data_IF_827014347668
#
_entry.id   IF_827014347668
#
_cell.length_a   1.000
_cell.length_b   1.000
_cell.length_c   1.000
_cell.angle_alpha   90.00
_cell.angle_beta   90.00
_cell.angle_gamma   90.00
#
_symmetry.space_group_name_H-M   'P 1'
#
loop_
_entity.id
_entity.type
_entity.pdbx_description
1 polymer ?
#
# COMPACT_ATOMS: atom_id res chain seq x y z
N UNK A 1 -44.70 -3.62 3.56
CA UNK A 1 -44.81 -2.22 3.45
C UNK A 1 -44.14 -2.40 2.12
N UNK A 2 -44.34 -1.40 0.66
CA UNK A 2 -43.24 -1.22 -0.42
C UNK A 2 -43.21 0.37 -0.24
N UNK A 3 -41.67 0.63 0.43
CA UNK A 3 -41.52 2.49 0.55
C UNK A 3 -40.94 2.22 -0.87
N UNK A 4 -41.70 3.18 -1.68
CA UNK A 4 -41.17 3.94 -2.68
C UNK A 4 -40.03 4.69 -2.87
N UNK A 5 -39.05 4.04 -3.68
CA UNK A 5 -37.46 4.36 -3.20
C UNK A 5 -37.49 5.91 -4.47
N UNK A 6 -37.66 6.78 -3.91
CA UNK A 6 -37.59 7.88 -4.67
C UNK A 6 -36.33 8.42 -5.42
N UNK A 7 -36.13 7.97 -6.65
CA UNK A 7 -35.02 7.86 -7.60
C UNK A 7 -34.80 9.32 -8.07
N UNK A 8 -33.92 9.67 -7.66
CA UNK A 8 -33.05 11.75 -8.04
C UNK A 8 -32.75 11.11 -9.78
N UNK A 9 -32.98 12.17 -10.67
CA UNK A 9 -32.08 12.37 -11.78
C UNK A 9 -30.69 12.33 -11.29
N UNK A 10 -29.66 12.64 -12.23
CA UNK A 10 -28.20 12.66 -11.83
C UNK A 10 -27.83 14.60 -11.02
N UNK A 11 -28.64 15.15 -12.21
CA UNK A 11 -28.69 16.71 -12.09
C UNK A 11 -28.89 16.73 -10.78
N UNK A 12 -30.19 16.26 -10.36
CA UNK A 12 -31.20 16.82 -9.15
C UNK A 12 -29.93 16.10 -7.91
N UNK A 13 -29.43 15.10 -8.00
CA UNK A 13 -28.53 14.46 -6.75
C UNK A 13 -27.06 15.49 -6.87
N UNK A 14 -26.61 15.76 -8.08
CA UNK A 14 -25.62 16.36 -7.99
C UNK A 14 -25.73 17.97 -7.28
N UNK A 15 -26.62 18.64 -7.19
CA UNK A 15 -27.09 19.83 -7.46
C UNK A 15 -27.79 20.11 -5.85
N UNK A 16 -27.86 19.09 -5.04
CA UNK A 16 -28.19 19.07 -3.93
C UNK A 16 -26.89 19.73 -2.35
N UNK A 17 -27.69 20.81 -1.82
CA UNK A 17 -26.55 21.55 -0.93
C UNK A 17 -26.05 20.74 -0.21
N UNK A 18 -26.14 19.79 0.21
CA UNK A 18 -25.37 19.00 1.06
C UNK A 18 -24.07 17.88 0.85
N UNK A 19 -24.35 17.67 -1.16
CA UNK A 19 -23.72 17.07 -1.57
C UNK A 19 -22.20 18.34 -2.43
N UNK A 20 -23.12 19.28 -2.62
CA UNK A 20 -21.88 20.90 -2.85
C UNK A 20 -20.86 21.21 -2.13
N UNK A 21 -21.63 21.26 -0.84
CA UNK A 21 -20.94 21.72 0.53
C UNK A 21 -19.75 20.53 1.17
N UNK A 22 -20.45 19.17 0.90
CA UNK A 22 -19.87 17.87 1.13
C UNK A 22 -18.53 17.88 0.28
N UNK A 23 -18.38 18.12 -0.87
CA UNK A 23 -18.24 17.70 -1.77
C UNK A 23 -16.30 19.14 -1.60
N UNK A 24 -17.09 20.39 -1.39
CA UNK A 24 -16.02 21.24 -1.15
C UNK A 24 -15.30 21.16 -0.14
N UNK A 25 -16.02 20.44 0.99
CA UNK A 25 -15.51 20.47 2.33
C UNK A 25 -14.24 19.32 2.36
N UNK A 26 -14.52 18.36 1.70
CA UNK A 26 -13.75 16.79 1.41
C UNK A 26 -12.92 17.22 0.50
N UNK A 27 -12.95 18.25 -0.27
CA UNK A 27 -11.73 18.42 -1.09
C UNK A 27 -10.71 19.47 -0.17
N UNK A 28 -11.19 20.63 0.21
CA UNK A 28 -10.19 21.12 0.72
C UNK A 28 -9.45 21.01 1.96
N UNK A 29 -9.92 19.86 2.74
CA UNK A 29 -9.44 18.90 3.57
C UNK A 29 -8.47 18.16 3.31
N UNK A 30 -8.70 17.11 2.21
CA UNK A 30 -7.73 16.62 1.67
C UNK A 30 -6.74 17.49 0.98
N UNK A 31 -6.69 18.67 0.06
CA UNK A 31 -5.71 19.45 0.18
C UNK A 31 -4.76 19.52 0.71
N UNK A 32 -5.61 19.87 1.86
CA UNK A 32 -4.50 20.86 3.01
C UNK A 32 -3.95 19.76 4.19
N UNK A 33 -4.48 18.78 4.06
CA UNK A 33 -3.80 17.87 4.65
C UNK A 33 -2.84 17.32 3.44
N UNK A 34 -2.84 16.75 2.15
CA UNK A 34 -1.70 16.39 1.73
C UNK A 34 -0.58 17.10 1.25
N UNK A 35 -0.90 19.00 0.96
CA UNK A 35 -0.04 19.89 1.27
C UNK A 35 0.54 20.16 2.45
N UNK A 36 0.35 20.19 3.35
CA UNK A 36 0.97 20.09 4.84
C UNK A 36 1.92 18.90 5.24
N UNK A 37 1.20 17.82 4.75
CA UNK A 37 2.31 16.49 4.87
C UNK A 37 3.43 16.73 3.86
N UNK A 38 3.14 17.32 2.71
CA UNK A 38 4.73 17.70 1.81
C UNK A 38 5.13 18.54 2.67
N UNK A 39 5.03 20.06 3.14
CA UNK A 39 5.51 20.77 3.72
C UNK A 39 6.29 20.33 4.98
N UNK A 40 5.65 19.56 5.73
CA UNK A 40 6.62 18.67 7.19
C UNK A 40 7.30 17.81 6.58
N UNK A 41 7.09 17.16 5.66
CA UNK A 41 7.91 16.12 5.00
C UNK A 41 7.89 14.83 6.15
N UNK A 42 6.45 14.86 5.89
CA UNK A 42 6.08 13.49 6.62
C UNK A 42 5.91 12.43 5.72
N UNK A 43 5.72 12.69 4.46
CA UNK A 43 6.35 11.62 3.17
C UNK A 43 7.01 12.03 1.78
N UNK A 44 8.62 11.28 2.42
CA UNK A 44 9.52 11.88 1.46
C UNK A 44 9.58 10.83 0.38
N UNK A 45 9.70 10.06 0.04
CA UNK A 45 9.48 9.59 -1.27
C UNK A 45 7.82 8.87 -1.77
N UNK A 46 7.98 8.98 -3.50
CA UNK A 46 6.51 8.70 -3.96
C UNK A 46 5.75 7.88 -3.65
N UNK A 47 6.41 6.57 -3.45
CA UNK A 47 5.41 5.89 -2.82
C UNK A 47 4.51 6.25 -1.56
N UNK A 48 5.19 6.51 -0.62
CA UNK A 48 4.68 7.56 0.38
C UNK A 48 3.77 8.46 0.26
N UNK A 49 3.84 9.78 -0.77
CA UNK A 49 2.95 10.18 -0.83
C UNK A 49 1.49 9.86 -1.76
N UNK A 50 2.23 8.72 -2.68
CA UNK A 50 0.58 8.00 -3.45
C UNK A 50 -0.24 7.65 -2.52
N UNK A 51 0.51 7.06 -0.79
CA UNK A 51 -0.63 6.40 0.06
C UNK A 51 -1.31 7.37 1.16
N UNK A 52 -0.72 8.57 0.97
CA UNK A 52 -1.68 9.96 2.30
C UNK A 52 -3.07 10.18 1.78
N UNK A 53 -3.49 10.15 0.73
CA UNK A 53 -4.88 10.44 0.48
C UNK A 53 -5.19 9.41 0.31
N UNK A 54 -4.80 7.91 0.87
CA UNK A 54 -5.42 6.79 0.85
C UNK A 54 -5.43 6.15 2.05
N UNK A 55 -4.76 6.87 2.63
CA UNK A 55 -4.75 6.29 4.37
C UNK A 55 -5.73 7.62 5.12
N UNK A 56 -6.17 8.79 4.75
CA UNK A 56 -6.70 9.45 4.92
C UNK A 56 -7.83 9.13 5.28
N UNK A 57 -8.52 8.78 3.67
CA UNK A 57 -9.90 8.40 3.19
C UNK A 57 -10.04 7.13 3.68
N UNK A 58 -9.29 5.98 4.16
CA UNK A 58 -9.74 4.95 4.43
C UNK A 58 -9.84 4.88 5.88
N UNK A 59 -9.23 5.79 6.67
CA UNK A 59 -9.10 6.43 8.33
C UNK A 59 -10.76 6.99 8.50
N UNK A 60 -10.87 7.82 7.60
CA UNK A 60 -11.97 8.84 8.08
C UNK A 60 -13.56 8.03 7.27
N UNK A 61 -13.31 6.87 6.73
CA UNK A 61 -14.27 5.89 6.10
C UNK A 61 -14.06 4.79 6.94
N UNK A 62 -13.52 4.31 7.91
CA UNK A 62 -13.57 3.27 9.01
C UNK A 62 -14.06 4.16 10.24
N UNK A 63 -13.32 4.97 10.85
CA UNK A 63 -14.10 5.76 11.66
C UNK A 63 -15.78 6.33 11.52
N UNK A 64 -16.05 7.03 10.32
CA UNK A 64 -17.60 7.22 10.33
C UNK A 64 -17.85 5.81 10.30
N UNK A 65 -18.06 5.08 9.36
CA UNK A 65 -18.90 3.58 9.60
C UNK A 65 -19.02 3.11 10.60
N UNK A 66 -18.04 3.27 11.66
CA UNK A 66 -18.39 2.55 13.47
C UNK A 66 -19.22 2.29 13.77
N UNK A 67 -20.41 3.65 14.11
CA UNK A 67 -21.37 3.97 14.81
C UNK A 67 -22.38 3.28 13.58
N UNK A 68 -22.41 3.28 12.17
CA UNK A 68 -23.50 2.87 11.58
C UNK A 68 -23.48 1.02 11.56
N UNK A 69 -22.52 0.52 11.73
CA UNK A 69 -21.96 -0.98 11.40
C UNK A 69 -23.08 -1.23 12.90
N UNK A 70 -22.08 -0.44 13.88
CA UNK A 70 -22.64 -1.26 15.07
C UNK A 70 -24.28 -0.95 15.12
N UNK A 71 -24.47 0.01 14.83
CA UNK A 71 -26.30 0.32 14.94
C UNK A 71 -26.89 -1.56 13.98
N UNK A 72 -26.64 -1.56 12.79
CA UNK A 72 -26.73 -2.12 11.69
C UNK A 72 -26.46 -4.19 12.55
N UNK A 73 -25.22 -4.07 13.41
CA UNK A 73 -25.55 -5.20 14.29
C UNK A 73 -26.01 -5.61 15.30
N UNK A 74 -26.52 -4.70 16.20
CA UNK A 74 -27.68 -4.30 16.52
C UNK A 74 -29.03 -5.02 16.56
N UNK A 75 -29.77 -4.43 15.40
CA UNK A 75 -30.64 -4.59 14.49
C UNK A 75 -31.00 -6.06 13.90
N UNK A 76 -30.08 -6.98 14.16
CA UNK A 76 -29.80 -8.36 13.75
C UNK A 76 -29.85 -8.22 12.14
N UNK A 77 -29.05 -7.54 11.81
CA UNK A 77 -28.48 -7.14 10.60
C UNK A 77 -29.46 -6.74 9.45
N UNK A 78 -30.24 -6.01 10.12
CA UNK A 78 -32.14 -5.50 9.39
C UNK A 78 -31.66 -4.12 8.69
N UNK A 79 -31.54 -4.83 7.25
CA UNK A 79 -31.39 -3.92 6.11
C UNK A 79 -32.33 -2.52 5.91
N UNK A 80 -33.32 -2.96 6.21
CA UNK A 80 -34.24 -1.45 6.41
C UNK A 80 -33.85 -0.19 7.23
N UNK A 81 -32.92 -0.58 8.31
CA UNK A 81 -32.20 0.41 8.67
C UNK A 81 -31.05 1.04 8.02
N UNK A 82 -30.80 1.01 6.83
CA UNK A 82 -30.02 1.87 5.47
C UNK A 82 -31.00 2.83 5.09
N UNK A 83 -32.09 2.73 4.74
CA UNK A 83 -33.07 3.48 4.05
C UNK A 83 -33.38 4.92 5.14
N UNK A 84 -32.63 5.28 6.39
CA UNK A 84 -32.48 6.08 7.16
C UNK A 84 -31.06 7.42 6.59
N UNK A 85 -31.38 7.75 5.35
CA UNK A 85 -30.48 8.75 4.82
C UNK A 85 -30.34 9.96 5.67
N UNK A 86 -29.38 10.00 6.79
CA UNK A 86 -28.72 11.08 7.19
C UNK A 86 -27.94 11.94 6.59
N UNK A 87 -27.60 13.31 6.53
CA UNK A 87 -27.00 14.29 5.97
C UNK A 87 -25.27 13.76 6.44
N UNK A 88 -25.02 13.69 7.40
CA UNK A 88 -24.15 12.61 7.54
C UNK A 88 -23.32 11.58 6.64
N UNK A 89 -24.09 10.87 6.29
CA UNK A 89 -24.22 9.54 5.15
C UNK A 89 -23.67 9.93 4.29
N UNK A 90 -24.65 11.10 3.45
CA UNK A 90 -24.28 12.36 2.60
C UNK A 90 -22.78 12.76 2.28
N UNK A 91 -22.34 13.22 3.45
CA UNK A 91 -21.06 13.76 3.29
C UNK A 91 -19.94 12.48 3.51
N UNK A 92 -20.24 11.49 3.95
CA UNK A 92 -19.24 10.09 4.06
C UNK A 92 -19.23 10.01 2.53
N UNK A 93 -20.44 9.66 1.66
CA UNK A 93 -20.10 9.27 0.02
C UNK A 93 -19.30 10.89 -0.61
N UNK A 94 -19.73 11.88 -0.10
CA UNK A 94 -19.10 13.11 -1.14
C UNK A 94 -17.71 13.21 -0.19
N UNK A 95 -17.32 12.92 0.83
CA UNK A 95 -15.97 12.87 1.08
C UNK A 95 -15.25 11.47 0.47
N UNK A 96 -15.91 10.11 0.29
CA UNK A 96 -14.93 9.14 -0.60
C UNK A 96 -15.16 9.83 -2.07
N UNK A 97 -16.01 10.41 -2.79
CA UNK A 97 -15.65 10.57 -4.01
C UNK A 97 -14.85 11.72 -4.44
N UNK A 98 -14.83 13.18 -3.40
CA UNK A 98 -13.56 13.67 -3.58
C UNK A 98 -12.62 13.38 -2.83
N UNK A 99 -11.76 11.82 -2.58
CA UNK A 99 -10.88 11.31 -2.42
C UNK A 99 -10.79 10.53 -3.89
N UNK A 100 -11.63 10.30 -4.44
CA UNK A 100 -11.30 9.43 -5.75
C UNK A 100 -10.97 10.54 -6.71
N UNK A 101 -11.63 11.31 -7.00
CA UNK A 101 -10.85 12.58 -7.82
C UNK A 101 -9.44 12.97 -7.82
N UNK A 102 -9.42 13.53 -5.97
CA UNK A 102 -8.06 14.16 -5.76
C UNK A 102 -6.76 13.11 -6.17
N UNK A 103 -6.87 11.59 -5.71
CA UNK A 103 -6.28 10.69 -6.09
C UNK A 103 -5.64 10.89 -7.97
N UNK A 104 -6.67 10.46 -7.81
CA UNK A 104 -6.29 10.72 -9.86
C UNK A 104 -5.73 12.07 -10.23
N UNK A 105 -6.47 13.41 -9.74
CA UNK A 105 -5.56 14.49 -10.43
C UNK A 105 -4.33 14.70 -9.86
N UNK A 106 -3.48 14.56 -8.24
CA UNK A 106 -2.61 14.89 -7.88
C UNK A 106 -1.79 13.61 -8.08
N UNK A 107 -2.08 12.65 -8.03
CA UNK A 107 -1.57 11.41 -8.45
C UNK A 107 -0.76 11.20 -10.10
N UNK A 108 -2.03 11.92 -10.98
CA UNK A 108 -1.23 12.02 -12.39
C UNK A 108 -0.05 13.61 -12.24
N UNK A 109 -0.10 14.17 -11.50
CA UNK A 109 1.08 15.35 -11.53
C UNK A 109 1.86 14.54 -10.24
N UNK A 110 2.08 14.29 -9.33
CA UNK A 110 3.07 14.55 -8.02
C UNK A 110 3.74 12.44 -8.43
N UNK A 111 2.68 11.78 -8.54
CA UNK A 111 3.44 10.39 -8.24
C UNK A 111 2.51 9.20 -9.59
N UNK A 112 2.85 10.13 -10.77
CA UNK A 112 2.72 9.55 -12.27
C UNK A 112 2.69 7.83 -12.19
N UNK A 113 4.61 7.79 -11.41
CA UNK A 113 4.72 6.01 -11.37
C UNK A 113 3.91 5.14 -10.67
N UNK A 114 3.13 5.64 -9.67
CA UNK A 114 2.21 4.78 -8.85
C UNK A 114 0.68 4.39 -9.10
N UNK A 115 0.86 5.42 -10.12
CA UNK A 115 -0.81 5.08 -10.76
C UNK A 115 -0.91 4.04 -11.49
N UNK A 116 -1.36 2.86 -11.25
CA UNK A 116 -1.64 1.65 -12.23
C UNK A 116 -2.77 2.12 -13.09
N UNK A 117 -3.21 1.18 -14.42
CA UNK A 117 -3.79 1.17 -14.77
C UNK A 117 -5.25 0.72 -14.41
N UNK A 118 -5.07 -0.48 -13.89
CA UNK A 118 -5.89 -1.35 -13.01
C UNK A 118 -6.89 -0.96 -11.72
N UNK A 119 -5.67 -0.68 -10.98
CA UNK A 119 -6.11 -0.16 -9.93
C UNK A 119 -5.93 1.31 -9.12
N UNK A 120 -5.37 2.06 -10.63
CA UNK A 120 -6.03 3.58 -10.43
C UNK A 120 -7.17 3.66 -11.02
N UNK A 121 -6.64 4.13 -12.08
CA UNK A 121 -7.72 4.87 -13.06
C UNK A 121 -9.08 3.58 -13.06
N UNK A 122 -8.85 2.33 -13.95
CA UNK A 122 -10.13 1.77 -13.82
C UNK A 122 -11.26 1.79 -12.18
N UNK A 123 -10.48 1.03 -11.59
CA UNK A 123 -10.86 1.03 -10.23
C UNK A 123 -11.22 2.41 -9.65
N UNK A 124 -11.12 3.43 -9.60
CA UNK A 124 -11.20 4.73 -9.28
C UNK A 124 -12.63 5.43 -10.05
N UNK A 125 -12.47 5.35 -11.28
CA UNK A 125 -13.58 5.73 -12.42
C UNK A 125 -14.74 4.89 -11.77
N UNK A 126 -14.65 3.14 -11.88
CA UNK A 126 -15.87 2.66 -11.26
C UNK A 126 -16.40 2.89 -10.12
N UNK A 127 -15.52 3.03 -9.18
CA UNK A 127 -16.13 3.46 -7.56
C UNK A 127 -16.59 4.77 -7.72
N UNK A 128 -16.17 6.05 -8.51
CA UNK A 128 -16.94 6.94 -8.84
C UNK A 128 -18.53 7.12 -9.40
N UNK A 129 -18.27 5.69 -10.26
CA UNK A 129 -19.90 5.59 -10.92
C UNK A 129 -20.70 5.30 -9.87
N UNK A 130 -20.07 4.09 -8.88
CA UNK A 130 -21.03 3.54 -8.12
C UNK A 130 -21.64 4.70 -7.06
N UNK A 131 -20.46 5.30 -6.79
CA UNK A 131 -20.55 6.33 -5.40
C UNK A 131 -22.07 7.29 -6.25
N UNK A 132 -21.96 8.05 -7.15
CA UNK A 132 -22.95 8.78 -7.84
C UNK A 132 -24.24 7.66 -8.11
N UNK A 133 -24.24 6.59 -8.18
CA UNK A 133 -25.07 5.45 -8.35
C UNK A 133 -25.98 5.88 -6.89
N UNK A 134 -24.99 5.55 -5.46
CA UNK A 134 -25.73 5.15 -4.16
C UNK A 134 -26.43 7.04 -4.22
N UNK A 135 -25.48 7.84 -4.50
CA UNK A 135 -25.83 9.63 -4.04
C UNK A 135 -27.38 9.23 -4.64
N UNK A 136 -28.42 9.06 -6.37
CA UNK A 136 -29.22 9.13 -6.93
C UNK A 136 -30.37 8.23 -5.73
N UNK A 137 -29.86 7.22 -5.36
CA UNK A 137 -31.20 5.87 -4.66
C UNK A 137 -30.81 6.49 -3.13
N UNK A 138 -30.16 7.64 -3.01
CA UNK A 138 -30.67 7.62 -1.40
C UNK A 138 -29.73 7.08 -0.14
N UNK A 139 -28.65 6.05 -1.05
CA UNK A 139 -27.98 4.70 -0.46
C UNK A 139 -26.67 5.17 0.59
N UNK A 140 -26.52 6.28 1.05
CA UNK A 140 -25.96 6.67 1.86
C UNK A 140 -25.62 5.74 3.36
N UNK A 141 -26.65 5.59 4.16
CA UNK A 141 -26.24 4.82 5.13
C UNK A 141 -26.11 3.03 4.68
N UNK A 142 -26.45 2.42 3.42
CA UNK A 142 -25.70 1.46 3.61
C UNK A 142 -24.13 1.38 2.83
N UNK A 143 -24.00 2.77 2.13
CA UNK A 143 -22.22 3.10 1.92
C UNK A 143 -21.34 3.00 2.81
N UNK A 144 -21.99 4.24 4.34
CA UNK A 144 -21.51 4.08 4.95
C UNK A 144 -21.26 3.04 5.91
N UNK A 145 -22.15 1.99 5.96
CA UNK A 145 -22.01 1.09 6.94
C UNK A 145 -21.16 0.09 6.45
N UNK A 146 -21.27 -0.14 4.89
CA UNK A 146 -20.18 -0.90 4.14
C UNK A 146 -18.59 -0.08 3.85
N UNK A 147 -18.53 0.65 4.38
CA UNK A 147 -17.30 1.76 4.51
C UNK A 147 -16.15 1.07 5.42
N UNK A 148 -16.48 -0.07 6.83
CA UNK A 148 -15.68 -0.45 7.70
C UNK A 148 -14.99 -1.57 6.10
N UNK A 149 -15.72 -1.83 5.36
CA UNK A 149 -14.33 -2.83 4.20
C UNK A 149 -13.25 -2.40 4.39
N UNK A 150 -13.02 -0.34 4.60
CA UNK A 150 -11.90 0.20 4.21
C UNK A 150 -10.59 -0.39 5.26
N UNK A 151 -11.66 -1.08 6.41
CA UNK A 151 -10.02 -1.17 7.61
C UNK A 151 -8.86 -1.79 6.58
N UNK A 152 -8.91 -2.78 6.24
CA UNK A 152 -7.42 -3.41 5.53
C UNK A 152 -6.60 -2.54 4.99
N UNK A 153 -7.24 -1.85 4.08
CA UNK A 153 -7.46 -0.79 3.34
C UNK A 153 -6.42 0.58 3.94
N UNK A 154 -6.75 0.93 5.12
CA UNK A 154 -6.37 1.56 6.46
C UNK A 154 -5.22 1.00 6.75
N UNK A 155 -5.13 -0.51 7.48
CA UNK A 155 -3.75 -1.36 7.72
C UNK A 155 -2.47 -1.09 6.38
N UNK A 156 -2.91 -1.44 5.38
CA UNK A 156 -1.96 -1.40 4.42
C UNK A 156 -1.15 -0.09 3.96
N UNK A 157 -2.48 1.41 3.96
CA UNK A 157 -1.54 2.57 4.18
C UNK A 157 -0.78 2.66 5.11
N UNK A 158 -0.79 2.88 6.53
CA UNK A 158 -0.47 3.06 7.52
C UNK A 158 1.01 2.48 7.30
N UNK A 159 1.18 0.93 6.89
CA UNK A 159 2.25 0.50 7.02
C UNK A 159 3.12 0.64 5.61
N UNK A 160 2.72 1.50 5.06
CA UNK A 160 3.37 2.06 3.69
C UNK A 160 3.52 3.40 3.78
N UNK A 161 3.28 4.04 4.41
CA UNK A 161 3.63 5.29 5.35
C UNK A 161 5.10 4.84 6.39
N UNK A 162 4.68 4.29 6.88
CA UNK A 162 6.00 4.12 7.79
C UNK A 162 6.35 3.25 8.30
N UNK A 163 7.02 1.89 7.92
CA UNK A 163 7.68 0.60 7.87
C UNK A 163 7.18 -0.40 9.53
N UNK A 164 7.60 0.55 10.17
CA UNK A 164 7.53 0.18 11.75
C UNK A 164 5.83 -0.41 11.74
N UNK A 165 4.78 0.16 11.39
CA UNK A 165 3.64 -0.11 11.44
C UNK A 165 3.26 -1.24 10.74
N UNK A 166 3.87 -1.94 9.75
CA UNK A 166 3.80 -2.43 8.71
C UNK A 166 3.67 -4.12 9.36
N UNK A 167 2.12 -4.66 9.37
CA UNK A 167 2.16 -6.08 9.57
C UNK A 167 1.17 -7.29 8.57
N UNK A 168 2.07 -7.86 7.87
CA UNK A 168 1.50 -8.27 6.79
C UNK A 168 0.38 -9.53 7.37
N UNK A 169 0.59 -10.37 8.42
CA UNK A 169 -0.74 -10.92 8.98
C UNK A 169 -1.87 -10.10 9.25
N UNK A 170 -1.49 -9.12 9.55
CA UNK A 170 -2.86 -8.03 10.25
C UNK A 170 -3.78 -7.41 9.25
N UNK A 171 -2.71 -7.10 8.51
CA UNK A 171 -4.01 -6.61 6.98
C UNK A 171 -4.58 -8.31 6.34
N UNK A 172 -3.85 -9.23 6.31
CA UNK A 172 -4.45 -10.46 5.56
C UNK A 172 -5.66 -10.90 6.28
N UNK A 173 -5.99 -10.65 7.26
CA UNK A 173 -6.35 -11.08 8.87
C UNK A 173 -7.79 -10.47 8.32
N UNK A 174 -7.28 -9.08 8.54
CA UNK A 174 -8.71 -8.06 8.42
C UNK A 174 -8.66 -7.75 6.73
N UNK A 175 -8.44 -8.59 5.73
CA UNK A 175 -8.87 -8.37 4.46
C UNK A 175 -9.87 -9.51 4.71
N UNK A 176 -9.29 -10.74 5.32
CA UNK A 176 -10.31 -11.70 5.12
C UNK A 176 -11.34 -11.52 5.69
N UNK A 177 -11.36 -11.47 7.11
CA UNK A 177 -12.69 -11.02 7.55
C UNK A 177 -13.54 -9.66 7.08
N UNK A 178 -13.14 -8.69 6.67
CA UNK A 178 -13.90 -7.85 6.37
C UNK A 178 -14.18 -7.81 4.75
N UNK A 179 -13.40 -7.94 3.90
CA UNK A 179 -13.01 -7.91 2.05
C UNK A 179 -13.52 -9.31 1.72
N UNK A 180 -13.91 -10.40 2.23
CA UNK A 180 -14.02 -11.90 1.82
C UNK A 180 -15.48 -12.26 2.51
N UNK A 181 -15.17 -12.38 4.11
CA UNK A 181 -16.49 -12.99 4.82
C UNK A 181 -17.37 -12.19 4.96
N UNK A 182 -17.36 -11.04 5.48
CA UNK A 182 -18.25 -9.82 5.68
C UNK A 182 -18.89 -9.20 4.35
N UNK A 183 -18.28 -9.47 3.35
CA UNK A 183 -18.56 -8.54 2.05
C UNK A 183 -19.37 -10.07 1.39
N UNK A 184 -18.97 -11.10 1.21
CA UNK A 184 -19.77 -12.31 1.02
C UNK A 184 -21.09 -12.82 1.99
N UNK A 185 -21.06 -12.08 3.07
CA UNK A 185 -22.26 -12.38 4.08
C UNK A 185 -23.28 -11.12 3.06
N UNK A 186 -22.91 -9.63 3.29
CA UNK A 186 -23.58 -8.71 2.88
C UNK A 186 -24.26 -8.79 1.55
N UNK A 187 -23.60 -9.56 0.40
CA UNK A 187 -24.13 -9.69 -0.81
C UNK A 187 -25.53 -10.95 -0.22
N UNK A 188 -24.75 -11.88 0.16
CA UNK A 188 -26.46 -12.84 0.39
C UNK A 188 -27.27 -12.10 1.27
N UNK A 189 -26.76 -11.33 2.29
CA UNK A 189 -28.13 -10.59 3.04
C UNK A 189 -28.94 -9.91 1.76
N UNK A 190 -28.12 -8.99 0.99
CA UNK A 190 -28.79 -7.97 0.17
C UNK A 190 -29.60 -8.82 -0.76
N UNK A 191 -29.22 -9.73 -1.57
CA UNK A 191 -29.75 -11.04 -2.51
C UNK A 191 -31.11 -11.17 -1.95
N UNK A 192 -31.45 -11.53 -0.83
CA UNK A 192 -33.18 -12.03 0.35
C UNK A 192 -33.58 -10.92 0.51
N UNK A 193 -33.03 -9.89 1.09
CA UNK A 193 -33.85 -8.97 1.91
C UNK A 193 -33.71 -7.68 1.27
N UNK A 194 -32.95 -7.23 0.18
CA UNK A 194 -32.93 -5.83 0.05
C UNK A 194 -34.16 -5.85 -1.52
N UNK A 195 -34.95 -4.46 -1.03
CA UNK A 195 -35.82 -3.96 -2.09
C UNK A 195 -35.07 -3.80 -3.62
N UNK A 196 -34.26 -3.45 -3.47
CA UNK A 196 -32.69 -2.58 -5.00
C UNK A 196 -32.26 -4.10 -5.26
N UNK A 197 -32.87 -4.72 -6.26
CA UNK A 197 -32.20 -5.79 -7.30
C UNK A 197 -30.81 -5.51 -7.19
N UNK A 198 -30.25 -4.34 -7.97
CA UNK A 198 -28.95 -4.16 -8.64
C UNK A 198 -28.13 -3.92 -7.59
N UNK A 199 -28.85 -3.21 -6.22
CA UNK A 199 -27.57 -3.36 -5.15
C UNK A 199 -26.20 -4.89 -4.99
N UNK A 200 -27.38 -5.56 -4.64
CA UNK A 200 -26.60 -7.25 -4.98
C UNK A 200 -25.68 -7.36 -5.90
N UNK A 201 -26.05 -7.24 -7.28
CA UNK A 201 -25.29 -7.12 -8.62
C UNK A 201 -24.25 -6.42 -8.45
N UNK A 202 -23.79 -5.04 -8.37
CA UNK A 202 -22.95 -3.70 -7.95
C UNK A 202 -21.74 -4.61 -6.42
N UNK A 203 -22.70 -5.43 -5.72
CA UNK A 203 -21.55 -6.01 -4.36
C UNK A 203 -20.93 -7.35 -4.87
N UNK A 204 -21.75 -8.11 -5.65
CA UNK A 204 -21.31 -9.08 -6.27
C UNK A 204 -20.14 -8.65 -7.67
N UNK A 205 -20.53 -8.13 -8.20
CA UNK A 205 -19.69 -7.84 -9.49
C UNK A 205 -17.92 -7.33 -9.07
N UNK A 206 -17.86 -6.84 -7.78
CA UNK A 206 -17.05 -6.28 -7.21
C UNK A 206 -15.82 -7.46 -6.53
N UNK A 207 -16.78 -8.31 -5.71
CA UNK A 207 -15.83 -9.46 -5.03
C UNK A 207 -14.87 -10.33 -5.99
N UNK A 208 -15.13 -10.55 -7.29
CA UNK A 208 -13.85 -10.98 -7.61
C UNK A 208 -12.50 -10.79 -7.80
N UNK A 209 -12.48 -9.26 -7.52
CA UNK A 209 -11.00 -8.36 -7.19
C UNK A 209 -10.73 -8.91 -6.24
N UNK A 210 -11.66 -8.75 -5.00
CA UNK A 210 -11.59 -9.03 -3.99
C UNK A 210 -10.38 -10.16 -3.69
N UNK A 211 -11.47 -11.20 -4.44
CA UNK A 211 -10.42 -12.61 -4.15
C UNK A 211 -9.19 -12.74 -4.79
N UNK A 212 -9.05 -12.11 -6.43
CA UNK A 212 -7.51 -12.05 -7.14
C UNK A 212 -6.86 -11.65 -6.08
N UNK A 213 -6.80 -10.07 -5.40
CA UNK A 213 -6.02 -9.78 -4.60
C UNK A 213 -5.59 -10.39 -2.95
N UNK A 214 -6.58 -11.02 -2.52
CA UNK A 214 -6.57 -12.13 -1.16
C UNK A 214 -5.38 -13.41 -2.21
N UNK A 215 -5.78 -13.67 -2.91
CA UNK A 215 -4.99 -14.78 -3.53
C UNK A 215 -3.54 -14.35 -4.05
N UNK A 216 -3.83 -13.33 -4.56
CA UNK A 216 -2.21 -12.58 -4.49
C UNK A 216 -0.95 -12.59 -2.85
N UNK A 217 -1.75 -12.03 -1.84
CA UNK A 217 -1.71 -11.90 -0.51
C UNK A 217 -0.76 -13.51 0.24
N UNK A 218 -2.03 -14.43 -0.20
CA UNK A 218 -1.88 -15.74 -0.03
C UNK A 218 -0.28 -16.45 -0.75
N UNK A 219 -0.41 -16.31 -2.09
CA UNK A 219 1.14 -16.36 -2.40
C UNK A 219 2.33 -15.59 -2.03
N UNK A 220 2.09 -14.41 -1.04
CA UNK A 220 3.36 -14.46 -1.00
C UNK A 220 3.98 -14.98 0.62
N UNK A 221 3.02 -14.92 1.33
CA UNK A 221 2.60 -16.18 2.36
C UNK A 221 3.33 -17.54 2.08
N UNK A 222 2.86 -18.21 1.14
CA UNK A 222 3.25 -19.57 1.15
C UNK A 222 4.86 -19.90 0.25
N UNK A 223 5.15 -19.29 -0.47
CA UNK A 223 6.08 -19.28 -1.11
C UNK A 223 7.49 -18.04 -0.50
N UNK A 224 6.99 -17.38 0.20
CA UNK A 224 8.35 -16.89 0.71
C UNK A 224 9.15 -17.48 2.28
N UNK A 225 8.66 -18.25 3.07
CA UNK A 225 9.37 -19.70 3.31
C UNK A 225 10.04 -20.56 2.82
N UNK A 226 9.46 -21.09 1.41
CA UNK A 226 10.27 -22.00 0.72
C UNK A 226 11.35 -21.50 -0.04
N UNK A 227 11.20 -20.05 -0.25
CA UNK A 227 12.35 -20.06 -0.84
C UNK A 227 13.62 -19.38 -0.06
N UNK A 228 13.25 -18.60 0.98
CA UNK A 228 14.33 -17.99 2.05
C UNK A 228 14.96 -19.64 2.56
N UNK A 229 14.74 -20.67 2.63
CA UNK A 229 14.98 -21.69 2.58
C UNK A 229 15.97 -22.08 1.62
N UNK A 230 15.45 -22.44 0.48
CA UNK A 230 16.28 -22.53 -0.48
C UNK A 230 17.10 -21.46 -1.00
N UNK A 231 17.58 -20.53 -0.86
CA UNK A 231 18.28 -19.34 -1.45
C UNK A 231 19.10 -19.34 -0.37
N UNK A 232 19.11 -19.56 0.98
CA UNK A 232 19.85 -19.96 2.34
C UNK A 232 21.13 -21.51 1.72
N UNK A 233 20.04 -22.24 1.35
CA UNK A 233 20.82 -23.53 1.35
C UNK A 233 21.61 -23.68 -0.43
N UNK A 234 21.27 -22.96 -1.31
CA UNK A 234 21.80 -22.55 -2.35
C UNK A 234 23.02 -21.66 -2.23
N UNK A 235 23.01 -20.70 -1.20
CA UNK A 235 24.04 -20.15 -0.69
C UNK A 235 25.73 -20.26 0.37
N UNK A 236 25.03 -21.53 0.90
CA UNK A 236 25.69 -21.89 2.04
C UNK A 236 26.47 -23.58 1.05
N UNK A 237 25.83 -24.08 0.21
CA UNK A 237 26.65 -25.15 -0.44
C UNK A 237 26.29 -24.69 -2.45
N UNK A 238 27.03 -24.15 -2.81
CA UNK A 238 26.90 -23.77 -4.76
C UNK A 238 27.30 -25.20 -4.90
N UNK A 239 27.71 -26.24 -4.97
CA UNK A 239 27.43 -27.61 -5.46
C UNK A 239 26.47 -28.34 -5.36
N UNK A 240 25.53 -27.87 -4.74
CA UNK A 240 24.45 -28.46 -4.00
C UNK A 240 23.16 -28.96 -5.61
N UNK A 241 23.04 -29.97 -5.45
CA UNK A 241 22.57 -30.65 -6.82
C UNK A 241 20.94 -30.06 -7.19
N UNK A 242 20.56 -29.18 -6.18
CA UNK A 242 19.29 -28.64 -6.07
C UNK A 242 18.84 -27.38 -6.97
N UNK A 243 20.22 -26.63 -6.99
CA UNK A 243 20.31 -25.33 -8.27
C UNK A 243 19.93 -25.87 -9.51
N UNK A 244 19.60 -27.25 -10.16
CA UNK A 244 19.70 -27.38 -11.19
C UNK A 244 18.33 -27.50 -11.55
N UNK A 245 17.41 -27.31 -10.29
CA UNK A 245 15.85 -27.70 -10.28
C UNK A 245 15.12 -26.21 -10.79
N UNK A 246 15.82 -25.30 -10.25
CA UNK A 246 15.46 -24.23 -10.17
C UNK A 246 14.64 -23.62 -12.01
N UNK A 247 13.51 -23.65 -11.92
CA UNK A 247 12.81 -22.52 -13.18
C UNK A 247 13.47 -21.81 -14.07
N UNK A 248 13.94 -22.10 -15.02
CA UNK A 248 15.20 -21.94 -16.26
C UNK A 248 15.12 -19.66 -15.92
N UNK A 249 13.71 -18.96 -16.20
CA UNK A 249 13.57 -18.01 -15.91
C UNK A 249 14.44 -17.15 -14.89
N UNK A 250 14.06 -18.45 -13.33
CA UNK A 250 15.37 -18.00 -12.24
C UNK A 250 16.18 -17.94 -12.11
N UNK A 251 16.93 -18.91 -12.94
CA UNK A 251 18.39 -18.90 -13.24
C UNK A 251 19.04 -17.58 -13.97
N UNK A 252 17.77 -17.30 -14.66
CA UNK A 252 18.17 -16.21 -15.46
C UNK A 252 18.29 -14.77 -14.64
N UNK A 253 17.22 -14.83 -14.06
CA UNK A 253 17.25 -13.56 -13.17
C UNK A 253 18.22 -13.43 -12.02
N UNK A 254 19.11 -14.73 -11.49
CA UNK A 254 20.27 -14.96 -10.51
C UNK A 254 21.26 -15.03 -11.13
N UNK A 255 21.15 -15.17 -12.57
CA UNK A 255 22.61 -14.44 -13.33
C UNK A 255 22.87 -13.27 -13.94
N UNK A 256 21.78 -12.13 -13.89
CA UNK A 256 21.70 -11.12 -13.98
C UNK A 256 22.07 -10.23 -12.75
N UNK A 257 21.10 -10.51 -11.55
CA UNK A 257 21.93 -9.93 -10.18
C UNK A 257 23.35 -10.41 -9.97
N UNK A 258 23.84 -11.86 -10.32
CA UNK A 258 25.39 -11.75 -10.45
C UNK A 258 25.67 -10.66 -11.03
N UNK A 259 25.76 -10.84 -12.18
CA UNK A 259 26.22 -9.95 -12.82
C UNK A 259 26.35 -8.61 -12.73
N UNK A 260 25.10 -8.18 -11.46
CA UNK A 260 25.29 -6.71 -11.34
C UNK A 260 25.79 -6.35 -10.34
N UNK A 261 25.84 -7.14 -9.37
CA UNK A 261 26.46 -7.31 -8.50
C UNK A 261 28.12 -7.52 -8.58
N UNK A 262 28.89 -7.89 -9.25
CA UNK A 262 30.26 -8.26 -9.70
C UNK A 262 30.46 -6.81 -10.56
N UNK A 263 29.56 -6.23 -10.88
CA UNK A 263 29.90 -5.22 -11.50
C UNK A 263 30.19 -3.86 -10.84
N UNK A 264 29.33 -3.94 -9.58
CA UNK A 264 28.79 -3.11 -8.40
C UNK A 264 30.69 -3.19 -7.84
N UNK A 265 31.16 -4.55 -7.55
CA UNK A 265 31.91 -4.64 -6.52
C UNK A 265 33.41 -4.25 -7.67
N UNK A 266 33.36 -4.65 -9.16
CA UNK A 266 34.44 -3.47 -9.84
C UNK A 266 34.47 -2.63 -9.85
N UNK A 267 33.42 -1.70 -9.75
CA UNK A 267 33.29 -0.52 -9.81
C UNK A 267 33.88 0.10 -8.58
N UNK A 268 33.52 0.25 -7.06
CA UNK A 268 33.62 0.36 -5.96
C UNK A 268 35.66 -0.25 -5.54
N UNK A 269 36.05 -1.26 -6.56
CA UNK A 269 37.04 -1.71 -6.40
C UNK A 269 38.15 -0.21 -7.02
N UNK A 270 37.82 -0.24 -8.44
CA UNK A 270 38.42 1.06 -9.34
C UNK A 270 38.33 2.26 -8.58
N UNK A 271 37.11 3.23 -8.01
CA UNK A 271 36.88 4.00 -7.14
C UNK A 271 38.26 3.87 -6.14
N UNK A 272 38.13 2.82 -5.37
CA UNK A 272 39.00 2.70 -4.25
C UNK A 272 40.87 3.37 -4.78
N UNK A 273 40.59 2.32 -5.96
CA UNK A 273 42.54 2.40 -6.91
C UNK A 273 42.64 3.49 -7.12
N UNK A 274 41.48 4.74 -7.83
CA UNK A 274 41.92 6.30 -8.71
C UNK A 274 42.11 6.84 -7.11
N UNK A 275 41.19 6.46 -5.97
CA UNK A 275 41.67 7.61 -4.41
C UNK A 275 43.03 7.43 -3.99
N UNK A 276 43.80 6.05 -4.18
CA UNK A 276 44.78 5.84 -3.59
C UNK A 276 46.26 6.21 -5.00
N UNK A 277 45.40 6.38 -6.21
CA UNK A 277 46.60 7.38 -7.03
C UNK A 277 46.56 8.55 -6.29
N UNK A 278 45.63 9.21 -5.91
CA UNK A 278 45.46 10.68 -6.04
C UNK A 278 46.02 11.09 -4.57
N UNK A 279 46.57 10.14 -3.58
CA UNK A 279 46.90 10.18 -2.22
C UNK A 279 48.35 10.15 -2.40
N UNK A 280 48.70 9.82 -3.23
CA UNK A 280 50.58 10.00 -3.47
C UNK A 280 51.43 11.15 -3.37
N UNK A 281 51.65 11.63 -1.73
CA UNK A 281 51.62 13.26 -1.73
C UNK A 281 53.49 13.64 -2.88
N UNK A 282 53.43 14.19 -3.70
CA UNK A 282 53.98 15.00 -4.64
C UNK A 282 55.93 15.23 -3.13
N UNK A 283 56.32 14.52 -4.15
CA UNK A 283 57.73 14.80 -2.84
C UNK A 283 58.47 15.93 -3.11
N UNK A 284 57.60 16.81 -2.66
CA UNK A 284 58.55 18.40 -2.20
C UNK A 284 58.50 18.36 -0.40
N UNK A 285 59.67 18.33 0.05
CA UNK A 285 60.24 18.28 1.24
C UNK A 285 59.40 19.39 2.35
N UNK A 286 58.64 19.42 2.78
CA UNK A 286 58.36 19.74 4.28
C UNK A 286 57.89 19.02 5.21
N UNK A 287 57.65 18.93 6.06
CA UNK A 287 57.12 18.66 7.71
C UNK A 287 56.91 16.85 7.79
N UNK A 288 57.91 16.50 8.70
CA UNK A 288 58.23 15.28 9.05
C UNK A 288 57.01 14.83 10.30
N UNK A 289 55.99 15.57 10.53
CA UNK A 289 54.51 15.60 11.38
C UNK A 289 53.47 14.92 10.78
N UNK A 290 53.43 15.25 9.55
CA UNK A 290 51.60 14.69 8.77
C UNK A 290 52.31 13.50 8.09
N UNK A 291 53.61 12.99 7.77
CA UNK A 291 53.72 11.32 7.48
C UNK A 291 53.41 10.45 8.59
N UNK A 292 53.48 11.23 9.78
CA UNK A 292 53.44 10.10 11.08
C UNK A 292 51.54 9.36 11.04
N UNK A 293 50.76 10.85 10.72
CA UNK A 293 49.57 10.44 10.67
C UNK A 293 48.90 9.61 9.87
N UNK A 294 49.45 10.29 8.52
CA UNK A 294 48.76 9.50 7.28
C UNK A 294 49.36 7.60 7.91
N UNK A 295 50.68 7.21 7.87
CA UNK A 295 50.77 6.03 7.97
C UNK A 295 49.85 5.10 9.44
N UNK A 296 49.67 6.08 10.34
CA UNK A 296 48.45 5.70 11.12
C UNK A 296 47.18 5.02 10.93
N UNK A 297 46.74 6.46 9.92
CA UNK A 297 45.77 5.72 9.05
C UNK A 297 45.51 4.54 8.22
N UNK A 298 46.68 4.91 7.14
CA UNK A 298 46.77 3.89 6.52
C UNK A 298 46.15 1.97 7.23
N UNK A 299 47.39 2.23 8.28
CA UNK A 299 47.44 1.19 9.05
C UNK A 299 46.09 0.34 9.67
N UNK A 300 45.14 1.99 10.48
CA UNK A 300 43.63 1.11 10.67
C UNK A 300 42.46 0.88 9.67
N UNK A 301 43.27 1.50 8.69
CA UNK A 301 42.08 0.83 7.51
C UNK A 301 42.54 -0.57 6.77
N UNK A 302 43.53 -0.83 7.07
CA UNK A 302 44.16 -1.97 6.73
C UNK A 302 44.06 -3.22 7.35
N UNK A 303 43.51 -2.82 8.75
CA UNK A 303 42.96 -3.77 10.27
C UNK A 303 42.11 -3.77 10.07
N UNK A 304 40.80 -2.84 9.45
CA UNK A 304 39.50 -2.65 9.42
C UNK A 304 39.23 -3.64 8.28
N UNK A 305 39.98 -3.54 6.84
CA UNK A 305 39.30 -4.42 5.80
C UNK A 305 39.85 -5.83 6.63
N UNK A 306 40.93 -6.47 7.23
CA UNK A 306 41.25 -7.55 7.73
C UNK A 306 40.51 -8.15 8.33
N UNK A 307 39.78 -7.58 9.23
CA UNK A 307 38.46 -7.71 10.18
C UNK A 307 37.15 -7.89 9.12
N UNK A 308 36.68 -7.02 8.20
CA UNK A 308 35.71 -7.30 7.12
C UNK A 308 35.91 -8.37 6.51
N UNK A 309 36.94 -8.94 6.18
CA UNK A 309 37.29 -9.94 5.13
C UNK A 309 36.80 -11.51 6.10
N UNK A 310 37.19 -11.36 7.43
CA UNK A 310 36.66 -12.44 8.16
C UNK A 310 35.29 -12.22 8.81
N UNK A 311 34.75 -11.50 8.86
CA UNK A 311 33.36 -11.32 9.10
C UNK A 311 32.56 -11.82 8.02
N UNK A 312 33.25 -11.80 6.59
CA UNK A 312 32.50 -12.11 5.30
C UNK A 312 32.30 -13.85 5.43
N UNK A 313 33.56 -14.75 6.81
CA UNK A 313 33.47 -16.12 6.04
C UNK A 313 33.43 -16.97 7.27
N UNK A 314 33.49 -16.21 8.45
CA UNK A 314 33.44 -16.54 9.68
C UNK A 314 32.34 -17.28 10.81
N UNK A 315 30.63 -16.32 10.43
CA UNK A 315 29.73 -16.01 11.18
C UNK A 315 28.50 -16.97 10.61
N UNK A 316 28.75 -18.03 10.57
CA UNK A 316 27.11 -19.17 9.90
C UNK A 316 27.63 -20.63 10.54
N UNK A 317 28.63 -20.82 11.86
CA UNK A 317 28.75 -22.21 12.33
C UNK A 317 28.04 -22.08 13.71
N UNK A 318 27.53 -21.29 14.29
CA UNK A 318 27.64 -21.22 15.63
C UNK A 318 26.45 -20.59 16.32
N UNK A 319 25.13 -21.05 16.10
CA UNK A 319 23.82 -21.35 17.20
C UNK A 319 22.90 -21.94 16.76
N UNK A 320 22.28 -22.74 17.63
CA UNK A 320 21.61 -23.58 17.52
C UNK A 320 20.06 -22.59 16.67
#
# INVERSE_FOLDING_TARGET
MNVAITKLSVAEALSQPSVITGVALSMTLYLTFFFGALKTKFATTDKQISWLLTFMSSGGLTIASIPRFYHFWKSGWNLQSFQDDRTLDTLVLCYFVSYLILDLCLGSIYYKRQINILTGWIHHSVYTVITVYFLRYRLGGFFTTASILEMPTLIMALGSLRSRFRSDYLFAATFFAFRLVFHAFMIKTLKQNHQIRSLWIVAASIFPLHLFWFYGTCRKFCFRPCWANQSALAFTNPHSPYVFLLPGFIQQQMRKYRAFMEKRAAREQEELKQKMVVSEPSTSASSSATAAASRKEISRLRKFFANTKRLSFGSLTGAL
#
